data_IF_866751208518
#
_entry.id   IF_866751208518
#
_cell.length_a   1.000
_cell.length_b   1.000
_cell.length_c   1.000
_cell.angle_alpha   90.00
_cell.angle_beta   90.00
_cell.angle_gamma   90.00
#
_symmetry.space_group_name_H-M   'P 1'
#
loop_
_entity.id
_entity.type
_entity.pdbx_description
1 polymer ?
#
# COMPACT_ATOMS: atom_id res chain seq x y z
N UNK A 1 5.40 -6.38 -15.96
CA UNK A 1 4.22 -7.66 -16.28
C UNK A 1 4.47 -8.98 -15.01
N UNK A 2 5.79 -8.98 -14.71
CA UNK A 2 5.83 -10.35 -13.81
C UNK A 2 5.49 -9.79 -12.83
N UNK A 3 6.31 -8.96 -12.23
CA UNK A 3 6.18 -8.29 -10.64
C UNK A 3 4.46 -8.15 -10.47
N UNK A 4 3.37 -7.86 -11.38
CA UNK A 4 2.29 -7.65 -10.57
C UNK A 4 1.72 -8.84 -10.47
N UNK A 5 1.85 -9.88 -12.24
CA UNK A 5 1.54 -11.16 -11.50
C UNK A 5 1.63 -12.03 -10.33
N UNK A 6 2.89 -11.55 -9.92
CA UNK A 6 3.69 -12.07 -8.59
C UNK A 6 2.89 -11.87 -7.47
N UNK A 7 3.00 -10.53 -7.40
CA UNK A 7 2.28 -9.80 -6.51
C UNK A 7 1.23 -10.34 -6.39
N UNK A 8 -0.12 -10.53 -7.55
CA UNK A 8 -1.74 -10.96 -7.54
C UNK A 8 -1.62 -12.37 -7.02
N UNK A 9 -0.27 -13.22 -7.45
CA UNK A 9 -0.26 -14.48 -6.77
C UNK A 9 0.16 -14.94 -5.49
N UNK A 10 0.82 -14.30 -4.97
CA UNK A 10 1.36 -13.81 -3.31
C UNK A 10 0.03 -13.11 -2.81
N UNK A 11 -0.71 -12.62 -3.07
CA UNK A 11 -1.50 -11.59 -2.27
C UNK A 11 -3.12 -12.76 -2.38
N UNK A 12 -3.15 -13.68 -3.24
CA UNK A 12 -3.98 -14.49 -3.38
C UNK A 12 -3.84 -15.72 -1.97
N UNK A 13 -2.60 -15.65 -1.26
CA UNK A 13 -1.85 -16.61 -0.23
C UNK A 13 -2.83 -16.32 0.95
N UNK A 14 -2.97 -16.61 1.65
CA UNK A 14 -3.01 -16.58 3.38
C UNK A 14 -2.33 -15.21 3.78
N UNK A 15 -1.24 -15.41 3.89
CA UNK A 15 -0.58 -13.86 4.28
C UNK A 15 -0.89 -12.77 3.43
N UNK A 16 -0.63 -12.66 2.10
CA UNK A 16 -0.84 -11.47 1.50
C UNK A 16 -2.14 -10.72 1.62
N UNK A 17 -3.26 -12.01 1.41
CA UNK A 17 -5.07 -11.73 1.91
C UNK A 17 -5.35 -11.07 3.24
N UNK A 18 -4.43 -11.95 4.38
CA UNK A 18 -4.05 -10.48 5.73
C UNK A 18 -3.95 -9.81 5.55
N UNK A 19 -2.63 -9.41 4.91
CA UNK A 19 -2.09 -8.03 4.74
C UNK A 19 -3.28 -7.00 4.06
N UNK A 20 -3.80 -7.43 2.90
CA UNK A 20 -4.78 -6.68 2.52
C UNK A 20 -6.47 -6.42 3.44
N UNK A 21 -6.61 -7.30 4.23
CA UNK A 21 -7.48 -7.32 5.22
C UNK A 21 -7.45 -5.97 5.89
N UNK A 22 -5.97 -5.78 6.39
CA UNK A 22 -5.64 -5.25 7.91
C UNK A 22 -5.52 -3.52 6.90
N UNK A 23 -5.06 -3.81 6.19
CA UNK A 23 -5.11 -2.51 4.79
C UNK A 23 -6.07 -1.89 4.43
N UNK A 24 -7.28 -2.71 4.21
CA UNK A 24 -8.19 -1.92 4.04
C UNK A 24 -9.12 -1.88 5.20
N UNK A 25 -8.48 -2.14 6.41
CA UNK A 25 -9.50 -1.63 7.88
C UNK A 25 -8.43 0.07 7.52
N UNK A 26 -7.19 0.04 7.54
CA UNK A 26 -6.41 1.24 7.85
C UNK A 26 -6.64 2.44 6.64
N UNK A 27 -6.85 2.22 4.89
CA UNK A 27 -7.52 2.75 4.40
C UNK A 27 -8.93 3.15 4.61
N UNK A 28 -10.12 2.45 4.98
CA UNK A 28 -11.12 3.03 4.90
C UNK A 28 -11.38 3.72 6.19
N UNK A 29 -10.64 3.59 7.57
CA UNK A 29 -10.64 4.83 8.95
C UNK A 29 -9.91 5.85 8.30
N UNK A 30 -9.19 6.11 7.14
CA UNK A 30 -8.62 7.28 6.72
C UNK A 30 -9.16 7.73 5.63
N UNK A 31 -9.86 7.15 4.97
CA UNK A 31 -10.74 7.64 3.32
C UNK A 31 -11.55 8.31 3.96
N UNK A 32 -12.80 7.63 5.48
CA UNK A 32 -13.84 8.22 5.73
C UNK A 32 -13.79 9.71 6.80
N UNK A 33 -12.43 9.77 6.42
CA UNK A 33 -12.38 11.42 7.15
C UNK A 33 -11.45 12.27 5.92
N UNK A 34 -11.78 11.71 4.88
CA UNK A 34 -11.36 12.56 3.91
C UNK A 34 -12.48 13.10 2.64
N UNK A 35 -12.29 14.17 2.30
CA UNK A 35 -13.36 14.56 1.14
C UNK A 35 -13.00 14.82 0.40
N UNK A 36 -13.97 14.53 -1.28
CA UNK A 36 -13.03 14.71 -2.73
C UNK A 36 -14.10 14.15 -3.59
N UNK A 37 -14.16 14.63 -4.54
CA UNK A 37 -14.67 14.20 -5.74
C UNK A 37 -14.10 12.96 -6.21
N UNK A 38 -12.74 13.06 -6.44
CA UNK A 38 -12.24 11.89 -6.90
C UNK A 38 -11.18 11.04 -6.29
N UNK A 39 -11.48 10.00 -5.79
CA UNK A 39 -10.34 9.24 -5.04
C UNK A 39 -9.92 8.48 -6.40
N UNK A 40 -8.29 8.10 -6.11
CA UNK A 40 -7.30 7.54 -7.43
C UNK A 40 -6.34 6.23 -6.25
N UNK A 41 -6.83 5.11 -6.68
CA UNK A 41 -5.42 4.09 -6.20
C UNK A 41 -5.07 3.44 -7.25
N UNK A 42 -3.52 3.88 -6.75
CA UNK A 42 -2.53 3.02 -7.86
C UNK A 42 -1.66 1.77 -6.97
N UNK A 43 -1.47 0.78 -7.56
CA UNK A 43 -0.84 -0.51 -7.05
C UNK A 43 -2.04 -1.30 -6.90
N UNK A 44 -1.23 -2.16 -5.65
CA UNK A 44 -1.99 -3.60 -5.33
C UNK A 44 -2.54 -4.05 -6.60
N UNK A 45 -3.84 -4.97 -6.05
CA UNK A 45 -4.54 -5.53 -6.94
C UNK A 45 -5.65 -5.41 -6.86
N UNK A 46 -6.61 -5.45 -8.26
CA UNK A 46 -7.55 -5.24 -9.04
C UNK A 46 -8.31 -5.95 -8.45
N UNK A 47 -8.76 -7.26 -7.89
CA UNK A 47 -9.76 -7.19 -7.44
C UNK A 47 -9.98 -7.58 -5.83
N UNK A 48 -8.91 -6.36 -5.04
CA UNK A 48 -9.30 -5.86 -3.76
C UNK A 48 -8.53 -4.81 -3.60
N UNK A 49 -9.55 -3.36 -4.25
CA UNK A 49 -9.37 -2.19 -4.04
C UNK A 49 -9.57 -1.62 -2.69
N UNK A 50 -8.88 -0.67 -2.11
CA UNK A 50 -8.52 -0.43 -0.66
C UNK A 50 -9.47 0.54 -0.54
N UNK A 51 -9.99 1.44 -1.82
CA UNK A 51 -10.99 2.58 -2.34
C UNK A 51 -12.54 2.07 -2.37
N UNK A 52 -12.56 1.23 -2.12
CA UNK A 52 -14.11 0.61 -2.15
C UNK A 52 -14.92 1.17 -1.26
N UNK A 53 -14.82 1.40 -0.48
CA UNK A 53 -15.06 2.04 0.84
C UNK A 53 -15.22 3.37 1.01
N UNK A 54 -14.41 4.30 0.33
CA UNK A 54 -14.28 5.58 -0.11
C UNK A 54 -15.52 6.19 -0.07
N UNK A 55 -15.67 7.50 0.22
CA UNK A 55 -16.89 8.17 0.22
C UNK A 55 -16.75 9.36 -1.53
N UNK A 56 -15.89 9.21 -1.46
CA UNK A 56 -15.63 10.07 -3.30
C UNK A 56 -16.97 9.37 -4.35
N UNK A 57 -17.40 10.55 -5.10
CA UNK A 57 -18.65 9.74 -6.12
C UNK A 57 -17.33 9.07 -7.42
N UNK A 58 -16.47 9.89 -7.35
CA UNK A 58 -15.19 9.08 -8.49
C UNK A 58 -14.26 8.11 -7.93
N UNK A 59 -14.67 6.71 -8.02
CA UNK A 59 -13.81 5.81 -7.85
C UNK A 59 -12.47 5.08 -8.82
N UNK A 60 -12.08 5.46 -8.90
CA UNK A 60 -10.43 5.05 -9.74
C UNK A 60 -9.30 3.62 -9.34
N UNK A 61 -8.90 3.07 -10.23
CA UNK A 61 -7.67 2.20 -9.45
C UNK A 61 -7.12 1.59 -10.61
N UNK A 62 -5.92 2.30 -10.39
CA UNK A 62 -4.64 2.19 -11.77
C UNK A 62 -3.83 0.76 -11.46
N UNK A 63 -3.66 0.31 -12.21
CA UNK A 63 -2.69 -1.28 -11.84
C UNK A 63 -1.69 -0.98 -13.17
N UNK A 64 -0.77 -1.70 -12.90
CA UNK A 64 0.94 -1.69 -13.94
C UNK A 64 0.75 -2.98 -14.68
N UNK A 65 -0.14 -3.22 -15.45
CA UNK A 65 -0.34 -4.53 -16.15
C UNK A 65 -1.02 -5.46 -15.43
N UNK A 66 -0.85 -6.77 -15.63
CA UNK A 66 -1.66 -8.12 -14.90
C UNK A 66 -3.41 -8.23 -15.51
N UNK A 67 -4.33 -9.31 -14.62
CA UNK A 67 -5.50 -9.40 -15.34
C UNK A 67 -6.42 -8.24 -14.50
N UNK A 68 -7.87 -7.85 -15.54
CA UNK A 68 -8.66 -7.36 -14.85
C UNK A 68 -9.75 -7.99 -14.40
N UNK A 69 -10.03 -8.54 -13.15
CA UNK A 69 -10.74 -9.57 -12.92
C UNK A 69 -12.34 -8.96 -13.49
N UNK A 70 -13.23 -9.85 -14.19
CA UNK A 70 -14.65 -9.60 -14.74
C UNK A 70 -15.51 -8.48 -13.70
N UNK A 71 -15.52 -8.90 -12.37
CA UNK A 71 -15.74 -8.31 -11.05
C UNK A 71 -14.98 -7.65 -10.50
N UNK A 72 -14.93 -6.16 -10.91
CA UNK A 72 -14.19 -5.04 -9.75
C UNK A 72 -15.36 -4.17 -9.45
N UNK A 73 -15.12 -3.92 -7.87
CA UNK A 73 -15.72 -2.79 -7.31
C UNK A 73 -15.68 -1.42 -7.89
N UNK A 74 -14.20 -1.40 -8.36
CA UNK A 74 -13.99 -0.20 -9.42
C UNK A 74 -13.72 -0.26 -10.30
N UNK A 75 -13.86 1.01 -11.88
CA UNK A 75 -13.35 1.05 -12.66
C UNK A 75 -11.52 0.44 -12.43
N UNK A 76 -11.18 -0.13 -13.03
CA UNK A 76 -9.70 -0.14 -13.23
C UNK A 76 -9.15 -0.02 -14.90
N UNK A 77 -7.68 0.56 -14.63
CA UNK A 77 -7.29 1.72 -15.77
C UNK A 77 -5.47 0.60 -15.64
N UNK A 78 -5.51 -0.09 -16.67
CA UNK A 78 -3.87 -0.84 -16.60
C UNK A 78 -3.19 0.97 -17.41
N UNK A 79 -2.35 1.15 -16.65
CA UNK A 79 -0.98 2.15 -17.08
C UNK A 79 0.24 1.11 -17.26
N UNK A 80 1.52 1.76 -18.24
CA UNK A 80 2.86 1.64 -17.90
C UNK A 80 3.26 1.77 -17.10
N UNK A 81 4.08 1.44 -16.52
CA UNK A 81 5.13 1.60 -15.28
C UNK A 81 5.56 3.32 -15.46
N UNK A 82 5.19 3.98 -14.25
CA UNK A 82 5.31 5.16 -14.16
C UNK A 82 4.78 6.50 -14.90
N UNK A 83 3.89 6.19 -15.61
CA UNK A 83 2.76 7.43 -15.92
C UNK A 83 1.67 6.92 -15.74
N UNK A 84 0.98 8.22 -14.33
CA UNK A 84 -0.70 8.06 -14.44
C UNK A 84 -1.67 8.35 -15.38
N UNK A 85 -2.58 7.93 -16.30
CA UNK A 85 -3.28 8.59 -17.52
C UNK A 85 -4.27 9.58 -17.02
N UNK A 86 -3.64 10.49 -16.19
CA UNK A 86 -4.55 11.70 -15.27
C UNK A 86 -4.11 12.80 -15.74
N UNK A 87 -5.15 14.11 -15.99
CA UNK A 87 -4.16 15.56 -15.46
C UNK A 87 -3.48 15.65 -14.76
N UNK A 88 -2.49 16.57 -14.80
CA UNK A 88 -2.39 17.22 -13.63
C UNK A 88 -3.02 17.89 -12.72
N UNK A 89 -3.11 17.94 -11.65
CA UNK A 89 -4.03 18.87 -10.61
C UNK A 89 -5.62 18.10 -10.68
N UNK A 90 -5.39 17.16 -10.80
CA UNK A 90 -7.26 16.11 -11.25
C UNK A 90 -7.41 15.68 -10.29
N UNK A 91 -7.09 15.24 -8.98
CA UNK A 91 -7.20 14.03 -7.93
C UNK A 91 -6.95 14.86 -6.82
N UNK A 92 -8.03 14.77 -6.18
CA UNK A 92 -8.45 15.15 -4.70
C UNK A 92 -7.37 14.32 -3.15
N UNK A 93 -7.73 12.65 -3.49
CA UNK A 93 -7.28 11.49 -2.72
C UNK A 93 -6.55 10.47 -3.64
N UNK A 94 -5.37 10.08 -3.55
CA UNK A 94 -4.38 9.70 -4.05
C UNK A 94 -4.00 8.94 -3.34
N UNK A 95 -4.39 6.67 -3.54
CA UNK A 95 -3.69 6.33 -2.90
C UNK A 95 -2.46 4.70 -3.71
N UNK A 96 -1.24 5.36 -3.03
CA UNK A 96 -0.39 4.34 -3.24
C UNK A 96 -0.63 2.77 -2.30
N UNK A 97 -0.64 1.94 -3.17
CA UNK A 97 -1.22 0.46 -2.55
C UNK A 97 0.15 -0.20 -2.74
N UNK A 98 1.89 -0.36 -2.20
CA UNK A 98 2.88 -1.09 -2.45
C UNK A 98 3.55 -0.74 -3.23
N UNK A 99 2.37 0.50 -4.35
CA UNK A 99 3.02 0.79 -5.83
C UNK A 99 4.76 1.01 -6.23
N UNK A 100 5.49 1.63 -4.57
CA UNK A 100 6.80 2.58 -4.60
C UNK A 100 7.87 0.98 -4.09
N UNK A 101 7.18 0.07 -3.57
CA UNK A 101 8.12 -1.32 -3.00
C UNK A 101 8.11 -2.46 -4.76
N UNK A 102 6.88 -2.36 -4.99
CA UNK A 102 7.11 -3.12 -6.17
C UNK A 102 7.98 -1.95 -7.57
N UNK A 103 7.81 -0.99 -7.62
CA UNK A 103 8.37 -0.37 -9.13
C UNK A 103 10.65 -1.01 -8.65
N UNK A 104 10.60 -0.40 -10.28
CA UNK A 104 11.85 -0.41 -10.84
C UNK A 104 12.31 1.45 -10.02
N UNK A 105 11.63 2.06 -10.36
CA UNK A 105 11.48 3.56 -10.14
C UNK A 105 10.47 4.45 -9.60
N UNK A 106 10.39 4.00 -8.09
CA UNK A 106 9.74 4.46 -6.88
C UNK A 106 9.61 5.96 -7.40
N UNK A 107 10.78 6.97 -7.29
CA UNK A 107 10.77 8.11 -7.47
C UNK A 107 10.08 8.60 -8.52
N UNK A 108 10.19 7.95 -9.71
CA UNK A 108 8.39 8.40 -10.64
C UNK A 108 7.59 8.25 -10.44
N UNK A 109 7.08 7.05 -9.95
CA UNK A 109 5.17 7.31 -9.25
C UNK A 109 5.09 8.43 -8.14
N UNK A 110 6.26 8.39 -7.97
CA UNK A 110 6.14 9.72 -5.79
C UNK A 110 5.75 11.14 -6.55
N UNK A 111 6.64 11.54 -8.03
CA UNK A 111 6.50 12.62 -8.49
C UNK A 111 5.33 12.72 -9.76
N UNK A 112 5.08 11.59 -10.49
CA UNK A 112 3.21 11.75 -10.57
C UNK A 112 2.09 11.22 -9.94
N UNK A 113 2.62 11.17 -8.78
CA UNK A 113 1.68 10.75 -7.68
C UNK A 113 1.07 12.54 -7.25
N UNK A 114 2.42 13.20 -7.01
CA UNK A 114 2.51 14.64 -6.52
C UNK A 114 1.85 15.31 -7.90
N UNK A 115 1.80 15.30 -9.11
CA UNK A 115 1.90 15.85 -10.33
C UNK A 115 0.14 16.06 -10.45
N UNK A 116 -0.34 14.68 -10.43
CA UNK A 116 -1.89 14.26 -10.56
C UNK A 116 -2.35 14.62 -9.07
N UNK A 117 -1.62 15.07 -8.38
CA UNK A 117 -2.95 15.53 -6.86
C UNK A 117 -2.54 17.09 -7.15
N UNK A 118 -4.31 17.54 -6.73
CA UNK A 118 -4.32 18.79 -6.60
C UNK A 118 -3.86 19.25 -5.51
N UNK A 119 -3.45 20.58 -5.79
CA UNK A 119 -3.32 21.74 -4.31
C UNK A 119 -4.04 21.50 -3.23
N UNK A 120 -3.46 20.77 -1.70
CA UNK A 120 -4.08 20.39 -0.63
C UNK A 120 -5.29 18.97 -0.78
N UNK A 121 -4.79 18.29 -2.40
CA UNK A 121 -5.16 17.18 -1.84
C UNK A 121 -4.62 16.38 -0.87
N UNK A 122 -4.84 14.66 -1.06
CA UNK A 122 -4.24 13.66 0.15
C UNK A 122 -3.70 12.68 -0.35
N UNK A 123 -2.09 12.17 -0.52
CA UNK A 123 -1.61 11.32 -0.85
C UNK A 123 -2.10 10.14 0.57
N UNK A 124 -2.21 8.65 0.46
CA UNK A 124 -2.02 7.52 1.66
C UNK A 124 -1.19 6.47 0.68
N UNK A 125 -0.07 6.25 1.44
CA UNK A 125 0.99 5.71 1.19
C UNK A 125 1.10 4.47 1.49
N UNK A 126 0.78 3.43 1.26
CA UNK A 126 1.16 2.18 2.40
C UNK A 126 2.16 1.15 1.17
N UNK A 127 2.91 0.71 2.61
CA UNK A 127 4.36 0.03 2.37
C UNK A 127 4.61 -0.72 2.85
N UNK A 128 5.78 -1.76 2.63
CA UNK A 128 6.16 -2.68 3.70
C UNK A 128 7.44 -1.79 4.78
N UNK A 129 6.80 -2.14 5.94
CA UNK A 129 8.13 -1.69 7.52
C UNK A 129 9.59 -2.81 7.89
N UNK A 130 10.60 -2.12 7.14
CA UNK A 130 11.66 -2.85 7.41
C UNK A 130 11.94 -2.96 8.82
N UNK A 131 11.60 -2.31 9.70
CA UNK A 131 12.01 -2.41 11.09
C UNK A 131 10.59 -3.22 11.57
N UNK A 132 10.50 -4.15 11.40
CA UNK A 132 9.38 -5.09 11.44
C UNK A 132 10.13 -6.86 11.68
N UNK A 133 9.14 -7.73 11.93
CA UNK A 133 9.73 -8.67 12.07
C UNK A 133 9.42 -9.61 10.44
N UNK A 134 8.53 -9.00 9.72
CA UNK A 134 9.25 -9.18 7.92
C UNK A 134 10.02 -8.51 7.69
N UNK A 135 10.44 -7.43 7.75
CA UNK A 135 11.97 -7.03 7.34
C UNK A 135 12.98 -7.30 7.89
N UNK A 136 12.86 -8.17 9.01
CA UNK A 136 13.99 -9.33 9.98
C UNK A 136 13.71 -10.52 9.05
N UNK A 137 12.31 -10.99 8.48
CA UNK A 137 12.65 -12.19 8.04
C UNK A 137 12.71 -12.33 6.12
N UNK A 138 12.91 -10.93 5.80
CA UNK A 138 12.99 -10.44 4.53
C UNK A 138 14.62 -10.74 4.56
N UNK A 139 15.49 -10.29 5.55
CA UNK A 139 17.29 -10.27 5.42
C UNK A 139 17.45 -12.17 5.61
N UNK A 140 16.91 -12.56 5.85
CA UNK A 140 17.11 -13.85 6.01
C UNK A 140 16.37 -15.13 5.25
N UNK A 141 16.31 -14.19 4.25
CA UNK A 141 15.34 -15.13 2.69
C UNK A 141 16.45 -15.20 1.86
N UNK A 142 16.43 -16.37 1.67
CA UNK A 142 17.31 -17.32 0.57
C UNK A 142 16.86 -16.55 -1.45
N UNK A 143 17.50 -16.45 -2.27
CA UNK A 143 17.61 -15.82 -3.13
C UNK A 143 16.31 -16.81 -4.07
N UNK A 144 16.12 -18.70 -3.28
CA UNK A 144 15.37 -19.38 -3.43
C UNK A 144 14.15 -19.09 -3.12
N UNK A 145 13.89 -17.87 -2.40
CA UNK A 145 12.25 -17.40 -1.90
C UNK A 145 11.72 -16.90 -2.75
N UNK A 146 11.48 -16.96 -3.89
CA UNK A 146 11.02 -16.68 -5.33
C UNK A 146 9.90 -15.78 -5.11
N UNK A 147 9.52 -15.70 -3.92
CA UNK A 147 7.90 -15.26 -3.41
C UNK A 147 7.96 -13.76 -2.91
N UNK A 148 6.95 -13.17 -3.44
CA UNK A 148 6.87 -11.32 -2.79
C UNK A 148 6.54 -12.09 -1.14
N UNK A 149 6.60 -11.13 -0.19
CA UNK A 149 6.74 -9.86 -0.65
C UNK A 149 8.35 -9.98 -0.32
N UNK A 150 9.04 -10.89 -0.13
CA UNK A 150 10.71 -10.77 0.19
C UNK A 150 11.31 -10.31 -0.82
N UNK A 151 11.31 -10.13 -2.42
CA UNK A 151 12.20 -9.54 -3.30
C UNK A 151 11.51 -7.53 -3.31
N UNK A 152 10.05 -7.21 -2.62
CA UNK A 152 9.64 -6.09 -2.66
C UNK A 152 10.83 -5.18 -1.61
N UNK A 153 10.99 -4.01 -2.49
CA UNK A 153 11.62 -2.96 -1.38
C UNK A 153 11.11 -2.44 -0.35
N UNK A 154 11.67 -2.48 0.67
CA UNK A 154 11.16 -2.55 1.97
C UNK A 154 11.65 -1.54 2.37
N UNK A 155 11.21 0.04 2.48
CA UNK A 155 11.77 1.36 2.50
C UNK A 155 11.13 2.07 3.71
N UNK A 156 12.27 2.33 4.57
CA UNK A 156 12.22 3.36 5.75
C UNK A 156 10.84 4.46 5.62
N UNK A 157 10.15 4.03 6.63
CA UNK A 157 9.17 5.33 6.33
C UNK A 157 9.41 7.01 6.46
N UNK A 158 10.75 7.02 6.99
CA UNK A 158 11.46 8.46 7.17
C UNK A 158 12.17 8.64 5.47
N UNK A 159 12.92 8.00 4.56
CA UNK A 159 13.21 7.75 3.65
C UNK A 159 12.01 8.21 2.70
N UNK A 160 10.56 7.82 2.80
CA UNK A 160 9.51 7.95 2.13
C UNK A 160 8.87 9.62 2.42
N UNK A 161 9.30 10.01 3.97
CA UNK A 161 8.95 10.91 4.08
C UNK A 161 9.69 12.61 3.66
N UNK A 162 10.50 12.28 3.85
CA UNK A 162 12.11 12.55 3.34
C UNK A 162 11.57 12.83 1.66
N UNK A 163 11.07 11.81 0.58
CA UNK A 163 11.20 12.37 -0.36
C UNK A 163 9.36 13.19 -1.06
N UNK A 164 8.79 13.00 0.00
CA UNK A 164 7.71 13.37 0.10
C UNK A 164 7.50 15.22 0.54
N UNK A 165 8.96 15.46 1.49
CA UNK A 165 9.07 17.16 1.48
C UNK A 165 9.55 17.54 0.26
N UNK A 166 10.54 16.40 -0.43
CA UNK A 166 11.02 17.27 -1.75
C UNK A 166 10.25 17.30 -2.58
N UNK A 167 9.34 16.05 -2.44
CA UNK A 167 8.05 17.15 -3.38
C UNK A 167 7.24 17.92 -2.91
N UNK A 168 6.69 19.03 -2.25
CA UNK A 168 6.31 19.53 -1.49
C UNK A 168 4.95 19.18 -0.25
N UNK A 169 5.06 17.47 -0.41
CA UNK A 169 4.07 17.14 0.47
C UNK A 169 4.62 16.80 1.20
N UNK A 170 3.85 17.31 2.56
CA UNK A 170 3.96 17.38 3.58
C UNK A 170 3.35 16.59 4.65
N UNK A 171 3.76 15.26 5.15
CA UNK A 171 3.64 14.02 5.79
C UNK A 171 3.19 14.74 7.49
N UNK A 172 1.67 14.06 7.42
CA UNK A 172 0.49 14.42 8.51
C UNK A 172 0.46 13.70 9.68
N UNK A 173 0.59 12.32 9.14
CA UNK A 173 0.23 11.03 9.89
C UNK A 173 0.77 9.55 10.03
N UNK A 174 1.61 8.88 10.25
CA UNK A 174 1.60 7.66 9.82
C UNK A 174 1.17 6.69 10.90
N UNK A 175 0.71 5.66 10.23
CA UNK A 175 0.08 4.42 11.44
C UNK A 175 0.51 2.71 10.21
N UNK A 176 0.41 2.32 11.91
CA UNK A 176 1.32 0.65 11.32
C UNK A 176 0.18 -0.23 11.74
N UNK A 177 0.09 -1.14 10.96
CA UNK A 177 -0.56 -2.33 10.64
C UNK A 177 0.07 -3.64 10.79
N UNK A 178 -0.75 -5.22 10.87
CA UNK A 178 0.00 -6.56 10.79
C UNK A 178 1.02 -6.98 11.64
N UNK A 179 1.03 -6.41 13.10
CA UNK A 179 2.03 -6.91 13.91
C UNK A 179 2.37 -8.45 14.41
N UNK A 180 1.92 -9.57 13.59
CA UNK A 180 2.11 -10.56 13.11
C UNK A 180 3.20 -10.69 12.62
N UNK A 181 3.67 -11.93 13.19
CA UNK A 181 5.00 -12.66 12.69
C UNK A 181 4.50 -13.70 11.14
N UNK A 182 5.55 -13.68 10.45
CA UNK A 182 5.21 -14.04 8.91
C UNK A 182 5.26 -15.27 8.44
N UNK A 183 4.40 -15.89 9.60
CA UNK A 183 4.70 -17.61 10.08
C UNK A 183 3.46 -18.38 9.14
N UNK A 184 3.63 -19.22 8.40
CA UNK A 184 2.24 -19.76 8.03
C UNK A 184 1.48 -20.86 8.93
N UNK A 185 2.39 -21.05 9.84
CA UNK A 185 1.98 -22.41 10.99
C UNK A 185 0.85 -21.87 11.75
N UNK A 186 0.22 -22.59 12.38
CA UNK A 186 -1.47 -22.04 13.11
C UNK A 186 -1.52 -22.31 14.79
N UNK A 187 -0.48 -22.82 15.34
CA UNK A 187 -0.43 -23.19 16.42
C UNK A 187 0.74 -21.81 17.55
N UNK A 188 1.32 -21.48 16.76
CA UNK A 188 2.10 -19.68 17.55
C UNK A 188 1.13 -18.47 17.71
N UNK A 189 0.15 -18.48 16.25
CA UNK A 189 -0.63 -17.39 16.12
C UNK A 189 -1.30 -17.51 17.63
N UNK A 190 -2.15 -18.56 17.85
CA UNK A 190 -2.91 -17.93 19.54
C UNK A 190 -1.99 -17.67 20.65
N UNK A 191 -0.69 -17.99 20.68
CA UNK A 191 -0.11 -17.59 21.98
C UNK A 191 0.03 -15.81 21.40
N UNK A 192 0.48 -15.57 20.47
CA UNK A 192 0.54 -14.32 20.07
C UNK A 192 -0.39 -12.91 19.74
N UNK A 193 -1.43 -13.71 19.94
CA UNK A 193 -2.69 -12.83 19.59
C UNK A 193 -2.91 -11.57 20.39
N UNK A 194 -2.93 -11.90 21.58
CA UNK A 194 -2.75 -11.06 22.85
C UNK A 194 -2.05 -9.98 22.69
N UNK A 195 -0.14 -10.15 22.18
CA UNK A 195 0.54 -9.48 22.02
C UNK A 195 0.70 -8.44 20.71
N UNK A 196 -0.05 -9.15 19.72
CA UNK A 196 -0.36 -8.36 18.32
C UNK A 196 -1.28 -7.38 19.05
N UNK A 197 -2.55 -7.52 19.75
CA UNK A 197 -3.56 -7.09 19.77
C UNK A 197 -3.58 -5.63 21.01
N UNK A 198 -2.51 -5.44 22.06
CA UNK A 198 -1.89 -4.30 22.68
C UNK A 198 -0.92 -3.94 21.90
N UNK A 199 -0.01 -4.46 20.74
CA UNK A 199 1.02 -3.22 20.05
C UNK A 199 -0.09 -2.99 18.97
N UNK A 200 -1.46 -3.09 18.08
CA UNK A 200 -2.02 -2.58 17.60
C UNK A 200 -2.95 -1.03 18.27
N UNK A 201 -3.47 -1.49 19.52
CA UNK A 201 -3.89 -0.49 20.16
C UNK A 201 -3.09 0.97 20.42
N UNK A 202 -1.57 0.01 20.93
CA UNK A 202 -0.49 1.13 21.14
C UNK A 202 -0.03 1.86 19.66
N UNK A 203 -0.51 1.78 18.58
CA UNK A 203 0.32 1.84 17.07
C UNK A 203 1.91 1.87 17.51
N UNK A 204 2.31 0.97 17.88
CA UNK A 204 4.09 0.64 17.90
C UNK A 204 4.38 0.82 16.59
N UNK A 205 5.31 1.28 16.24
CA UNK A 205 5.80 1.86 14.80
C UNK A 205 6.69 0.25 14.33
N UNK A 206 6.43 -1.00 14.66
CA UNK A 206 7.04 -2.41 14.62
C UNK A 206 6.18 -3.30 13.62
N UNK A 207 4.55 -2.51 13.44
CA UNK A 207 3.58 -3.35 12.39
C UNK A 207 4.50 -3.78 11.06
N UNK A 208 4.51 -4.52 10.26
CA UNK A 208 4.83 -4.85 8.81
C UNK A 208 4.19 -3.73 7.93
N UNK A 209 3.03 -3.53 7.79
CA UNK A 209 3.26 -2.30 6.78
C UNK A 209 2.74 -1.64 7.62
N UNK A 210 3.01 0.03 7.03
CA UNK A 210 2.54 1.87 7.37
C UNK A 210 2.04 2.05 6.25
N UNK A 211 0.70 2.56 6.60
CA UNK A 211 0.02 3.78 5.93
C UNK A 211 0.72 5.46 6.25
N UNK A 212 1.15 5.86 5.53
CA UNK A 212 1.65 7.53 5.79
C UNK A 212 0.57 8.26 5.13
N UNK A 213 0.39 9.50 5.59
CA UNK A 213 -0.67 10.05 5.14
C UNK A 213 0.38 11.48 4.56
N UNK A 214 -0.16 12.40 3.41
CA UNK A 214 0.72 13.44 3.31
C UNK A 214 -0.52 14.68 2.36
N UNK A 215 -0.25 15.63 2.59
CA UNK A 215 -1.46 17.03 1.73
C UNK A 215 -0.01 17.69 1.20
#
# INVERSE_FOLDING_TARGET
HDKQRAWDRWVGGRLGHRIQVEERRLARRELRRLFGQVVLQVGGTAGFPLIADSLAPVRLHVVFGGEVPKTSHCPVILAEDNLLPFPTDSVEILVLQHSLDISAHPHQILREAERVLRPGGRLLLFGFNPASSWGLRKLISTPLDSLLPWHARFMRRSQIEDWCRLLNLVPELSRHAVYSLPLAKTGVRKLFKRIEHSMARKEWPIGAVYCLRAK
#
